data_IF_744435263610
#
_entry.id   IF_744435263610
#
_cell.length_a   1.000
_cell.length_b   1.000
_cell.length_c   1.000
_cell.angle_alpha   90.00
_cell.angle_beta   90.00
_cell.angle_gamma   90.00
#
_symmetry.space_group_name_H-M   'P 1'
#
loop_
_entity.id
_entity.type
_entity.pdbx_description
1 polymer ?
#
# COMPACT_ATOMS: atom_id res chain seq x y z
N UNK A 1 -10.09 -41.52 34.89
CA UNK A 1 -9.28 -41.01 36.81
C UNK A 1 -8.10 -40.22 36.41
N UNK A 2 -8.94 -38.69 37.34
CA UNK A 2 -8.72 -38.20 38.61
C UNK A 2 -9.83 -36.76 38.46
N UNK A 3 -10.73 -37.27 39.25
CA UNK A 3 -11.88 -35.10 39.07
C UNK A 3 -10.95 -34.73 39.62
N UNK A 4 -11.29 -33.45 39.28
CA UNK A 4 -11.17 -31.90 39.85
C UNK A 4 -11.85 -31.07 39.82
N UNK A 5 -12.83 -30.98 40.53
CA UNK A 5 -14.07 -30.14 40.85
C UNK A 5 -13.06 -28.69 41.82
N UNK A 6 -13.64 -27.59 42.03
CA UNK A 6 -13.42 -26.74 43.34
C UNK A 6 -13.59 -25.21 42.36
N UNK A 7 -15.10 -24.66 42.26
CA UNK A 7 -15.43 -23.88 43.61
C UNK A 7 -15.55 -22.60 43.31
N UNK A 8 -17.05 -22.14 42.53
CA UNK A 8 -17.48 -20.68 42.82
C UNK A 8 -17.16 -19.90 43.89
N UNK A 9 -16.84 -18.48 43.21
CA UNK A 9 -16.58 -17.24 44.14
C UNK A 9 -17.45 -15.88 43.72
N UNK A 10 -18.73 -15.89 44.15
CA UNK A 10 -19.38 -14.61 43.83
C UNK A 10 -18.73 -13.74 44.45
N UNK A 11 -18.65 -12.29 43.88
CA UNK A 11 -18.81 -11.48 44.74
C UNK A 11 -19.64 -9.86 43.77
N UNK A 12 -20.29 -9.88 44.34
CA UNK A 12 -20.90 -8.23 44.15
C UNK A 12 -20.59 -6.81 44.75
N UNK A 13 -20.77 -6.13 44.72
CA UNK A 13 -20.90 -4.62 44.50
C UNK A 13 -19.43 -3.74 44.55
N UNK A 14 -19.38 -2.85 43.73
CA UNK A 14 -20.55 -1.37 44.52
C UNK A 14 -20.74 -0.44 43.40
N UNK A 15 -21.58 0.28 43.31
CA UNK A 15 -21.97 1.25 42.51
C UNK A 15 -21.34 2.44 43.31
N UNK A 16 -20.26 3.05 42.43
CA UNK A 16 -20.24 4.88 42.77
C UNK A 16 -20.81 6.07 41.91
N UNK A 17 -21.52 6.43 42.16
CA UNK A 17 -21.60 7.61 41.37
C UNK A 17 -20.89 8.45 42.22
N UNK A 18 -19.98 9.40 41.08
CA UNK A 18 -19.27 10.50 41.16
C UNK A 18 -19.81 11.81 40.43
N UNK A 19 -21.02 12.37 40.71
CA UNK A 19 -20.87 13.53 39.54
C UNK A 19 -19.60 14.34 40.78
N UNK A 20 -18.83 15.19 39.69
CA UNK A 20 -17.89 16.25 40.05
C UNK A 20 -17.86 17.03 38.80
N UNK A 21 -18.90 18.12 38.35
CA UNK A 21 -18.30 19.38 37.90
C UNK A 21 -16.73 19.60 38.85
N UNK A 22 -16.16 19.74 37.33
CA UNK A 22 -14.60 20.73 37.39
C UNK A 22 -14.08 22.00 36.40
N UNK A 23 -14.22 22.56 35.61
CA UNK A 23 -13.52 23.18 34.81
C UNK A 23 -12.52 23.30 34.55
N UNK A 24 -11.59 22.54 33.65
CA UNK A 24 -10.41 23.51 33.20
C UNK A 24 -9.94 23.35 31.90
N UNK A 25 -9.88 23.68 30.74
CA UNK A 25 -9.38 24.38 29.87
C UNK A 25 -7.76 23.21 29.44
N UNK A 26 -8.41 23.14 27.80
CA UNK A 26 -6.89 23.08 27.47
C UNK A 26 -6.69 20.93 27.08
N UNK A 27 -7.30 20.96 26.04
CA UNK A 27 -6.46 19.73 24.64
C UNK A 27 -7.47 19.18 23.67
N UNK A 28 -7.86 20.20 23.10
CA UNK A 28 -8.77 19.70 21.83
C UNK A 28 -7.59 19.91 20.60
N UNK A 29 -6.51 19.34 20.65
CA UNK A 29 -6.12 19.14 19.32
C UNK A 29 -5.87 17.82 19.05
N UNK A 30 -6.36 16.95 19.40
CA UNK A 30 -6.03 15.58 18.55
C UNK A 30 -7.16 14.94 18.33
N UNK A 31 -8.57 15.37 17.77
CA UNK A 31 -9.56 14.93 17.72
C UNK A 31 -9.81 15.43 15.90
N UNK A 32 -9.36 16.49 15.90
CA UNK A 32 -9.49 17.17 14.20
C UNK A 32 -8.64 16.24 13.37
N UNK A 33 -7.34 15.81 13.97
CA UNK A 33 -6.52 14.72 12.67
C UNK A 33 -6.97 13.60 12.45
N UNK A 34 -8.00 12.89 12.84
CA UNK A 34 -8.95 11.45 12.96
C UNK A 34 -9.71 11.47 11.81
N UNK A 35 -10.88 13.00 12.36
CA UNK A 35 -11.80 13.09 11.34
C UNK A 35 -11.31 13.21 9.41
N UNK A 36 -10.20 14.35 9.94
CA UNK A 36 -9.66 14.56 8.14
C UNK A 36 -9.14 13.25 7.32
N UNK A 37 -8.73 12.28 8.37
CA UNK A 37 -8.07 11.31 7.97
C UNK A 37 -8.63 10.21 7.69
N UNK A 38 -10.26 10.18 7.96
CA UNK A 38 -11.20 9.38 7.78
C UNK A 38 -12.22 10.01 6.56
N UNK A 39 -12.49 11.22 6.68
CA UNK A 39 -13.48 11.71 5.46
C UNK A 39 -12.72 11.59 4.27
N UNK A 40 -11.45 11.74 4.14
CA UNK A 40 -10.26 11.66 2.92
C UNK A 40 -9.79 10.36 2.64
N UNK A 41 -9.99 9.45 3.48
CA UNK A 41 -10.53 7.86 2.81
C UNK A 41 -12.00 7.38 1.93
N UNK A 42 -13.09 7.99 2.52
CA UNK A 42 -14.15 7.77 1.73
C UNK A 42 -14.17 8.42 0.88
N UNK A 43 -13.62 9.42 0.19
CA UNK A 43 -13.45 9.77 -1.21
C UNK A 43 -12.78 9.07 -2.49
N UNK A 44 -11.78 8.00 -1.62
CA UNK A 44 -10.92 7.51 -2.57
C UNK A 44 -11.51 6.63 -4.15
N UNK A 45 -11.19 7.32 -5.10
CA UNK A 45 -11.79 6.39 -6.09
C UNK A 45 -11.29 4.39 -5.54
N UNK A 46 -12.72 3.61 -5.94
CA UNK A 46 -12.25 2.07 -5.69
C UNK A 46 -12.22 1.24 -6.65
N UNK A 47 -11.80 0.44 -7.14
CA UNK A 47 -11.30 -0.08 -8.75
C UNK A 47 -12.61 -0.66 -8.67
N UNK A 48 -12.40 -1.15 -10.65
CA UNK A 48 -14.09 -1.88 -10.16
C UNK A 48 -13.56 -4.01 -10.12
N UNK A 49 -14.30 -4.80 -9.49
CA UNK A 49 -14.03 -6.22 -9.78
C UNK A 49 -13.92 -6.37 -11.36
N UNK A 50 -13.16 -7.52 -11.45
CA UNK A 50 -12.57 -7.66 -13.33
C UNK A 50 -11.76 -8.16 -13.62
N UNK A 51 -11.38 -8.60 -14.80
CA UNK A 51 -10.42 -9.03 -15.26
C UNK A 51 -9.54 -7.80 -15.63
N UNK A 52 -8.09 -7.72 -15.41
CA UNK A 52 -7.45 -6.96 -15.36
C UNK A 52 -6.12 -6.96 -15.93
N UNK A 53 -5.49 -6.53 -17.49
CA UNK A 53 -4.30 -6.03 -18.00
C UNK A 53 -3.38 -5.73 -17.18
N UNK A 54 -2.39 -6.00 -17.01
CA UNK A 54 -0.95 -5.32 -16.28
C UNK A 54 -0.13 -5.10 -17.05
N UNK A 55 0.62 -4.32 -17.71
CA UNK A 55 1.52 -4.07 -18.18
C UNK A 55 2.82 -3.11 -17.85
N UNK A 56 3.86 -3.79 -17.71
CA UNK A 56 4.80 -3.34 -16.82
C UNK A 56 6.25 -3.00 -17.90
N UNK A 57 6.64 -1.89 -18.47
CA UNK A 57 7.64 -1.53 -19.42
C UNK A 57 9.06 -0.78 -18.45
N UNK A 58 9.53 -1.57 -18.44
CA UNK A 58 10.79 -0.96 -17.89
C UNK A 58 11.41 0.46 -18.37
N UNK A 59 11.50 1.25 -18.19
CA UNK A 59 12.29 3.06 -18.74
C UNK A 59 13.82 2.75 -18.01
N UNK A 60 14.60 2.32 -17.71
CA UNK A 60 15.56 2.57 -17.05
C UNK A 60 16.19 1.81 -16.00
N UNK A 61 17.46 1.47 -15.96
CA UNK A 61 18.31 1.30 -14.76
C UNK A 61 19.67 2.13 -15.06
N UNK A 62 19.97 1.94 -13.89
CA UNK A 62 21.18 2.76 -13.11
C UNK A 62 21.78 1.92 -12.05
N UNK A 63 23.17 1.64 -12.62
CA UNK A 63 23.59 0.57 -11.70
C UNK A 63 24.99 1.12 -11.38
N UNK A 64 25.79 1.70 -10.19
CA UNK A 64 27.14 2.10 -10.25
C UNK A 64 28.03 1.12 -10.65
N UNK A 65 29.18 1.39 -10.69
CA UNK A 65 30.08 0.65 -11.83
C UNK A 65 29.83 -0.42 -13.05
N UNK A 66 28.36 -0.35 -13.75
CA UNK A 66 28.10 -0.54 -14.96
C UNK A 66 28.11 0.13 -15.90
N UNK A 67 28.57 1.44 -15.57
CA UNK A 67 28.71 2.92 -16.72
C UNK A 67 27.34 2.81 -18.13
N UNK A 68 27.89 3.44 -18.70
CA UNK A 68 27.63 3.44 -20.24
C UNK A 68 27.08 2.31 -20.79
N UNK A 69 27.45 1.19 -20.55
CA UNK A 69 27.17 -0.26 -20.76
C UNK A 69 25.82 -1.04 -20.69
N UNK A 70 25.06 -0.07 -19.55
CA UNK A 70 23.90 -0.42 -19.55
C UNK A 70 22.61 1.17 -19.66
N UNK A 71 23.35 2.25 -19.54
CA UNK A 71 22.60 3.55 -20.29
C UNK A 71 22.35 2.88 -21.85
N UNK A 72 20.29 2.96 -21.52
CA UNK A 72 19.58 2.64 -22.65
C UNK A 72 19.44 1.06 -23.01
N UNK A 73 20.27 0.36 -22.37
CA UNK A 73 19.95 -1.76 -22.47
C UNK A 73 18.73 -1.66 -21.66
N UNK A 74 18.59 -1.12 -21.06
CA UNK A 74 17.76 -1.85 -19.65
C UNK A 74 15.97 -1.01 -20.32
N UNK A 75 15.65 0.06 -20.92
CA UNK A 75 14.82 0.29 -21.96
C UNK A 75 13.83 -0.44 -22.46
N UNK A 76 12.42 -0.52 -22.63
CA UNK A 76 11.55 -0.75 -23.67
C UNK A 76 11.41 -2.45 -23.11
N UNK A 77 12.02 -3.15 -22.35
CA UNK A 77 11.44 -4.13 -21.74
C UNK A 77 10.04 -4.08 -21.17
N UNK A 78 9.02 -4.97 -22.27
CA UNK A 78 7.79 -5.09 -21.57
C UNK A 78 6.91 -6.56 -21.02
N UNK A 79 6.53 -6.74 -19.91
CA UNK A 79 5.93 -7.74 -19.33
C UNK A 79 4.38 -7.17 -19.54
N UNK A 80 3.34 -8.47 -19.77
CA UNK A 80 2.24 -8.41 -19.71
C UNK A 80 1.96 -9.34 -19.16
N UNK A 81 0.67 -9.23 -18.13
CA UNK A 81 0.43 -10.50 -17.46
C UNK A 81 -1.55 -10.02 -16.91
N UNK A 82 -2.27 -10.97 -16.71
CA UNK A 82 -4.16 -10.95 -16.65
C UNK A 82 -3.92 -11.72 -15.08
N UNK A 83 -4.93 -10.34 -14.73
CA UNK A 83 -5.37 -10.97 -13.30
C UNK A 83 -6.42 -10.66 -12.92
N UNK A 84 -7.84 -11.49 -12.03
CA UNK A 84 -8.86 -11.39 -11.77
C UNK A 84 -8.78 -10.70 -10.19
N UNK A 85 -9.62 -9.17 -10.33
CA UNK A 85 -9.66 -8.61 -9.06
C UNK A 85 -11.26 -8.67 -8.53
N UNK A 86 -11.01 -9.50 -7.97
CA UNK A 86 -12.33 -10.18 -7.10
C UNK A 86 -12.82 -8.79 -6.13
N UNK A 87 -14.33 -8.96 -5.94
CA UNK A 87 -15.21 -8.01 -5.06
C UNK A 87 -14.65 -8.30 -3.67
N UNK A 88 -14.16 -9.02 -3.21
CA UNK A 88 -12.99 -8.44 -1.96
C UNK A 88 -11.96 -8.04 -1.96
N UNK A 89 -11.69 -8.55 -3.41
CA UNK A 89 -9.99 -7.73 -3.29
C UNK A 89 -10.36 -6.19 -3.50
N UNK A 90 -11.61 -5.76 -4.09
CA UNK A 90 -12.35 -4.23 -4.43
C UNK A 90 -12.28 -3.68 -2.91
N UNK A 91 -12.94 -4.64 -1.95
CA UNK A 91 -13.22 -3.71 -0.44
C UNK A 91 -11.70 -2.97 -0.19
N UNK A 92 -10.68 -4.03 -0.33
CA UNK A 92 -9.27 -3.66 -0.19
C UNK A 92 -8.90 -2.32 -0.24
N UNK A 93 -9.69 -1.48 -1.48
CA UNK A 93 -9.06 -0.81 -2.52
C UNK A 93 -7.51 -0.75 -2.90
N UNK A 94 -7.52 0.00 -3.32
CA UNK A 94 -6.31 0.31 -4.53
C UNK A 94 -5.03 0.02 -4.11
N UNK A 95 -4.85 0.34 -2.33
CA UNK A 95 -3.23 0.16 -1.89
C UNK A 95 -3.17 -1.19 -1.23
N UNK A 96 -4.42 -2.03 -1.35
CA UNK A 96 -4.08 -3.53 -1.18
C UNK A 96 -3.60 -3.93 -2.32
N UNK A 97 -4.51 -3.60 -3.37
CA UNK A 97 -4.45 -4.13 -5.00
C UNK A 97 -2.68 -3.88 -5.04
N UNK A 98 -1.69 -2.70 -5.12
CA UNK A 98 -1.22 -2.24 -5.48
C UNK A 98 0.24 -3.77 -4.63
N UNK A 99 0.17 -3.81 -3.75
CA UNK A 99 1.08 -4.83 -2.61
C UNK A 99 0.94 -5.72 -3.27
N UNK A 100 -0.11 -6.24 -3.76
CA UNK A 100 -0.01 -8.05 -4.38
C UNK A 100 0.92 -8.36 -5.30
N UNK A 101 1.04 -7.03 -5.87
CA UNK A 101 1.89 -7.77 -7.50
C UNK A 101 3.59 -7.25 -6.68
N UNK A 102 3.67 -7.41 -5.30
CA UNK A 102 5.20 -7.72 -4.53
C UNK A 102 4.90 -8.46 -3.85
N UNK A 103 6.33 -9.25 -3.49
CA UNK A 103 6.51 -10.58 -2.84
C UNK A 103 5.71 -10.26 -1.26
N UNK A 104 4.52 -9.74 -0.89
CA UNK A 104 4.64 -9.76 0.22
C UNK A 104 5.34 -9.30 1.21
N UNK A 105 6.16 -8.17 1.31
CA UNK A 105 7.06 -8.06 2.15
C UNK A 105 7.27 -6.14 2.42
N UNK A 106 5.61 -5.60 1.76
CA UNK A 106 5.96 -4.36 1.36
C UNK A 106 5.25 -3.84 2.54
N UNK A 107 5.54 -2.18 2.78
CA UNK A 107 4.58 -1.45 3.51
C UNK A 107 4.47 -0.02 2.67
N UNK A 108 3.93 0.65 2.79
CA UNK A 108 3.41 1.85 2.64
C UNK A 108 4.17 2.71 3.80
N UNK A 109 4.88 3.45 3.26
CA UNK A 109 5.81 4.96 3.94
C UNK A 109 4.22 6.21 3.95
N UNK A 110 3.98 6.32 2.75
CA UNK A 110 3.03 7.47 2.08
C UNK A 110 1.82 6.90 1.57
N UNK A 111 0.83 6.91 1.18
CA UNK A 111 0.09 6.93 0.15
C UNK A 111 -1.30 7.49 0.18
N UNK A 112 -1.23 8.79 -0.77
CA UNK A 112 -1.82 9.42 -1.18
C UNK A 112 -2.68 9.33 -2.67
N UNK A 113 -3.94 9.18 -2.69
CA UNK A 113 -4.70 9.09 -3.96
C UNK A 113 -5.86 10.06 -3.56
N UNK A 114 -5.83 10.75 -4.50
CA UNK A 114 -7.19 12.12 -4.65
C UNK A 114 -7.10 12.62 -6.01
N UNK A 115 -8.66 13.05 -5.98
CA UNK A 115 -9.06 13.21 -7.55
C UNK A 115 -8.36 12.39 -8.56
N UNK A 116 -8.34 11.00 -8.42
CA UNK A 116 -7.89 10.57 -9.29
C UNK A 116 -6.57 10.15 -9.50
N UNK A 117 -5.28 11.25 -8.72
CA UNK A 117 -4.01 11.39 -9.23
C UNK A 117 -3.34 10.62 -7.75
N UNK A 118 -3.00 9.44 -7.81
CA UNK A 118 -1.46 9.02 -6.99
C UNK A 118 -0.13 9.06 -6.72
N UNK A 119 0.30 9.82 -5.21
CA UNK A 119 1.40 9.64 -5.24
C UNK A 119 1.95 9.02 -3.52
N UNK A 120 2.62 7.59 -3.72
CA UNK A 120 2.94 7.04 -2.86
C UNK A 120 4.09 6.72 -2.87
N UNK A 121 4.80 6.22 -1.68
CA UNK A 121 6.39 5.16 -1.31
C UNK A 121 6.20 4.18 -0.83
N UNK A 122 6.57 3.50 -1.08
CA UNK A 122 6.56 2.10 -0.54
C UNK A 122 7.78 2.04 -0.25
N UNK A 123 8.11 0.80 0.79
CA UNK A 123 9.01 0.10 1.35
C UNK A 123 9.33 -1.50 1.13
N UNK A 124 10.20 -1.88 0.46
CA UNK A 124 9.72 -3.51 0.00
C UNK A 124 11.07 -3.97 0.88
N UNK A 125 10.74 -5.43 1.73
CA UNK A 125 11.95 -6.09 2.25
C UNK A 125 12.50 -7.01 0.92
N UNK A 126 13.61 -7.28 0.62
CA UNK A 126 14.18 -8.00 -0.41
C UNK A 126 15.48 -9.22 0.57
N UNK A 127 15.53 -9.89 -0.15
CA UNK A 127 17.20 -10.50 -0.12
C UNK A 127 18.07 -9.64 -0.37
N UNK A 128 18.44 -9.04 -1.01
CA UNK A 128 19.10 -7.80 -0.88
C UNK A 128 18.98 -6.23 0.02
N UNK A 129 18.12 -6.40 0.91
CA UNK A 129 18.03 -5.65 2.00
C UNK A 129 16.51 -4.79 1.36
N UNK A 130 16.90 -3.82 1.55
CA UNK A 130 15.45 -2.47 1.84
C UNK A 130 15.34 -1.54 0.84
N UNK A 131 14.45 -2.14 -0.28
CA UNK A 131 14.51 -1.34 -1.69
C UNK A 131 13.35 -0.27 -1.33
N UNK A 132 13.43 0.86 -1.84
CA UNK A 132 12.58 2.19 -1.69
C UNK A 132 11.70 2.48 -3.16
N UNK A 133 10.09 2.30 -3.20
CA UNK A 133 9.51 2.65 -4.23
C UNK A 133 8.92 3.81 -4.56
N UNK A 134 9.01 4.79 -5.11
CA UNK A 134 8.22 6.15 -5.08
C UNK A 134 7.51 5.83 -6.71
N UNK A 135 6.20 6.26 -6.58
CA UNK A 135 5.15 6.02 -7.66
C UNK A 135 4.50 7.45 -7.94
N UNK A 136 4.26 7.84 -9.06
CA UNK A 136 3.34 8.99 -9.05
C UNK A 136 2.89 8.49 -10.52
N UNK A 137 1.58 8.93 -10.19
CA UNK A 137 0.34 8.30 -11.74
C UNK A 137 -1.03 8.78 -11.53
N UNK A 138 -1.54 8.12 -12.07
CA UNK A 138 -3.29 8.46 -11.98
C UNK A 138 -4.28 7.11 -11.35
N UNK A 139 -5.49 6.96 -11.07
CA UNK A 139 -6.06 5.85 -10.61
C UNK A 139 -7.61 6.27 -10.81
N UNK A 140 -8.50 5.36 -11.62
CA UNK A 140 -9.46 5.48 -11.96
C UNK A 140 -10.44 3.87 -11.76
N UNK A 141 -11.69 3.34 -11.19
CA UNK A 141 -12.29 2.83 -10.59
C UNK A 141 -11.79 1.69 -11.54
N UNK A 142 -11.59 1.79 -13.40
CA UNK A 142 -11.05 0.53 -14.57
C UNK A 142 -9.65 1.10 -14.94
N UNK A 143 -8.86 1.50 -14.47
CA UNK A 143 -7.94 1.82 -14.66
C UNK A 143 -6.54 2.60 -13.77
N UNK A 144 -5.51 2.39 -14.49
CA UNK A 144 -4.64 2.86 -13.64
C UNK A 144 -2.85 3.13 -14.10
N UNK A 145 -2.32 4.19 -14.15
CA UNK A 145 -1.23 4.16 -14.76
C UNK A 145 -0.47 4.70 -13.90
N UNK A 146 0.90 4.77 -13.64
CA UNK A 146 1.71 4.81 -12.90
C UNK A 146 3.56 5.38 -12.92
N UNK A 147 4.55 5.87 -12.84
CA UNK A 147 5.40 5.51 -13.32
C UNK A 147 6.04 5.29 -11.89
N UNK A 148 7.31 4.61 -11.71
CA UNK A 148 7.76 3.90 -10.52
C UNK A 148 9.59 3.97 -10.55
N UNK A 149 10.13 4.61 -9.15
CA UNK A 149 11.23 4.97 -9.37
C UNK A 149 11.90 3.93 -8.14
N UNK A 150 12.45 2.60 -8.51
CA UNK A 150 12.81 1.69 -7.16
C UNK A 150 14.30 2.02 -7.26
N UNK A 151 14.87 2.38 -5.79
CA UNK A 151 16.20 2.46 -5.28
C UNK A 151 16.11 1.24 -4.34
N UNK A 152 17.68 0.67 -4.77
CA UNK A 152 17.95 -0.86 -3.63
C UNK A 152 19.63 -0.46 -3.53
N UNK A 153 19.54 -1.06 -2.29
CA UNK A 153 21.16 -1.19 -2.27
C UNK A 153 21.43 -2.76 -2.46
N UNK A 154 22.51 -2.97 -3.36
CA UNK A 154 22.80 -3.71 -3.96
C UNK A 154 24.79 -4.07 -3.53
N UNK A 155 24.09 -5.41 -2.55
CA UNK A 155 25.73 -5.76 -1.73
C UNK A 155 26.63 -5.58 -2.74
N UNK A 156 27.73 -4.38 -2.06
CA UNK A 156 29.36 -4.36 -2.45
C UNK A 156 28.87 -3.84 -3.61
N UNK A 157 27.81 -3.28 -4.51
CA UNK A 157 27.91 -2.36 -5.75
C UNK A 157 27.19 -0.89 -5.29
N UNK A 158 26.60 -0.65 -4.55
CA UNK A 158 26.44 0.93 -3.82
C UNK A 158 24.58 0.78 -4.54
N UNK A 159 23.85 1.85 -4.30
CA UNK A 159 22.82 1.87 -4.50
C UNK A 159 22.37 2.14 -6.04
N UNK A 160 21.81 0.65 -6.70
CA UNK A 160 21.23 0.86 -8.00
C UNK A 160 19.86 1.61 -8.16
N UNK A 161 19.16 1.90 -9.25
CA UNK A 161 17.92 2.33 -9.30
C UNK A 161 17.05 2.00 -10.46
N UNK A 162 16.29 1.45 -10.60
CA UNK A 162 14.91 1.07 -12.09
C UNK A 162 14.35 2.04 -11.79
N UNK A 163 13.54 2.20 -13.45
CA UNK A 163 12.29 2.80 -13.32
C UNK A 163 11.84 2.29 -14.25
N UNK A 164 10.52 2.18 -14.29
CA UNK A 164 9.79 1.49 -14.87
C UNK A 164 7.74 2.17 -14.66
N UNK A 165 8.02 2.14 -15.80
CA UNK A 165 5.95 2.43 -16.44
C UNK A 165 5.60 1.19 -16.18
N UNK A 166 4.11 1.82 -15.08
CA UNK A 166 3.09 0.26 -15.09
C UNK A 166 1.55 0.43 -15.23
N UNK A 167 1.17 -0.04 -16.24
CA UNK A 167 -0.29 0.53 -16.54
C UNK A 167 -1.50 -0.34 -16.24
N UNK A 168 -2.54 -0.73 -15.47
CA UNK A 168 -3.47 -1.57 -15.38
C UNK A 168 -4.72 -1.04 -15.50
N UNK A 169 -5.56 -2.03 -16.52
CA UNK A 169 -6.54 -2.03 -17.47
C UNK A 169 -7.50 -2.87 -17.42
N UNK A 170 -8.86 -2.46 -16.38
CA UNK A 170 -9.76 -3.73 -16.67
C UNK A 170 -10.41 -4.18 -18.12
N UNK A 171 -9.94 -5.17 -18.69
CA UNK A 171 -10.62 -5.91 -20.05
C UNK A 171 -11.69 -6.66 -19.73
N UNK A 172 -12.36 -7.16 -18.98
CA UNK A 172 -13.53 -7.46 -18.83
C UNK A 172 -14.06 -7.89 -17.38
N UNK A 173 -14.87 -9.23 -17.51
CA UNK A 173 -15.12 -9.92 -16.07
C UNK A 173 -14.40 -11.17 -16.31
N UNK A 174 -13.89 -11.71 -15.19
CA UNK A 174 -13.38 -12.84 -14.27
C UNK A 174 -14.13 -14.12 -15.01
N UNK A 175 -13.26 -14.67 -15.50
CA UNK A 175 -13.65 -15.95 -16.18
C UNK A 175 -14.24 -16.91 -15.01
#
# INVERSE_FOLDING_TARGET
MRNGAFLVGVAALMLAACSGESETDGADAADGARGAAADAAADMPKPEAGLYRATITMTGIDVPGMGAAMEGHGGGMTTTNEYCLTPADVEQGFKEMMKRGQDGSCRYETFNLADGQLDAVMLCQTDQGEARMEMKGTATPTASEFDARMRMDLDGMGNGTMRFNAKHERIGDCP
#
